data_IF_185437094056
#
_entry.id   IF_185437094056
#
_cell.length_a   1.000
_cell.length_b   1.000
_cell.length_c   1.000
_cell.angle_alpha   90.00
_cell.angle_beta   90.00
_cell.angle_gamma   90.00
#
_symmetry.space_group_name_H-M   'P 1'
#
loop_
_entity.id
_entity.type
_entity.pdbx_description
1 polymer ?
#
# COMPACT_ATOMS: atom_id res chain seq x y z
N UNK A 1 -45.83 -6.46 -17.76
CA UNK A 1 -45.96 -5.44 -17.30
C UNK A 1 -47.38 -4.64 -17.49
N UNK A 2 -47.90 -5.52 -17.90
CA UNK A 2 -49.61 -4.83 -18.51
C UNK A 2 -50.48 -4.42 -17.32
N UNK A 3 -50.58 -4.46 -15.92
CA UNK A 3 -51.59 -4.20 -15.37
C UNK A 3 -50.90 -2.56 -13.98
N UNK A 4 -49.61 -2.49 -14.72
CA UNK A 4 -49.33 -1.17 -14.21
C UNK A 4 -50.07 0.42 -13.79
N UNK A 5 -51.15 0.42 -14.43
CA UNK A 5 -52.02 1.66 -14.56
C UNK A 5 -53.39 1.02 -13.58
N UNK A 6 -53.42 -0.09 -13.85
CA UNK A 6 -54.93 -0.63 -12.68
C UNK A 6 -54.38 -0.71 -11.30
N UNK A 7 -52.93 -0.90 -10.82
CA UNK A 7 -52.32 -1.27 -9.92
C UNK A 7 -52.24 0.48 -8.81
N UNK A 8 -51.87 1.95 -9.74
CA UNK A 8 -51.64 2.68 -9.72
C UNK A 8 -53.36 3.36 -9.07
N UNK A 9 -54.39 3.12 -8.90
CA UNK A 9 -55.72 3.20 -8.90
C UNK A 9 -56.50 2.73 -7.42
N UNK A 10 -55.34 1.24 -7.34
CA UNK A 10 -55.94 0.61 -6.11
C UNK A 10 -55.47 1.67 -4.76
N UNK A 11 -56.46 2.05 -3.76
CA UNK A 11 -56.24 2.63 -2.50
C UNK A 11 -55.19 2.49 -1.50
N UNK A 12 -54.72 0.54 -1.98
CA UNK A 12 -53.55 0.61 -1.67
C UNK A 12 -52.13 0.73 -2.04
N UNK A 13 -52.42 1.35 -2.81
CA UNK A 13 -50.95 1.25 -3.64
C UNK A 13 -50.05 1.47 -3.53
N UNK A 14 -49.87 3.10 -2.90
CA UNK A 14 -48.31 3.05 -1.81
C UNK A 14 -47.84 2.41 -0.63
N UNK A 15 -49.03 1.12 -0.56
CA UNK A 15 -48.27 -0.11 0.15
C UNK A 15 -47.47 -1.17 -0.31
N UNK A 16 -47.89 -1.21 -1.26
CA UNK A 16 -47.37 -2.66 -2.22
C UNK A 16 -46.52 -1.72 -2.68
N UNK A 17 -46.00 -0.07 -3.36
CA UNK A 17 -45.33 0.42 -4.60
C UNK A 17 -43.86 -0.59 -3.81
N UNK A 18 -43.51 -0.48 -2.76
CA UNK A 18 -42.12 -1.20 -2.65
C UNK A 18 -41.66 -2.21 -3.16
N UNK A 19 -42.54 -3.22 -2.76
CA UNK A 19 -42.98 -4.51 -3.37
C UNK A 19 -42.76 -4.67 -4.83
N UNK A 20 -43.58 -4.21 -5.36
CA UNK A 20 -43.27 -3.94 -6.59
C UNK A 20 -42.28 -3.90 -7.27
N UNK A 21 -41.66 -2.36 -6.63
CA UNK A 21 -40.24 -1.90 -7.35
C UNK A 21 -39.26 -3.04 -7.04
N UNK A 22 -39.38 -3.89 -6.09
CA UNK A 22 -38.50 -5.05 -5.62
C UNK A 22 -38.84 -6.59 -6.62
N UNK A 23 -39.97 -6.24 -6.62
CA UNK A 23 -40.46 -7.50 -7.49
C UNK A 23 -39.70 -7.30 -9.35
N UNK A 24 -40.04 -6.34 -10.11
CA UNK A 24 -39.13 -5.48 -11.06
C UNK A 24 -38.08 -5.57 -11.57
N UNK A 25 -37.34 -5.40 -9.86
CA UNK A 25 -35.47 -5.54 -9.96
C UNK A 25 -35.40 -7.02 -9.52
N UNK A 26 -36.47 -7.98 -9.33
CA UNK A 26 -35.87 -9.77 -9.02
C UNK A 26 -36.31 -10.28 -10.67
N UNK A 27 -37.14 -9.64 -11.70
CA UNK A 27 -37.49 -10.00 -12.90
C UNK A 27 -36.46 -9.56 -13.74
N UNK A 28 -35.29 -8.32 -14.01
CA UNK A 28 -34.26 -8.18 -14.21
C UNK A 28 -33.19 -8.13 -13.49
N UNK A 29 -32.85 -9.22 -12.89
CA UNK A 29 -31.66 -9.33 -11.94
C UNK A 29 -30.36 -9.55 -12.70
N UNK A 30 -29.50 -8.38 -12.68
CA UNK A 30 -28.52 -9.47 -13.21
C UNK A 30 -27.32 -9.83 -12.27
N UNK A 31 -27.35 -10.55 -12.51
CA UNK A 31 -26.12 -11.47 -11.51
C UNK A 31 -24.85 -10.71 -11.19
N UNK A 32 -24.93 -10.66 -10.04
CA UNK A 32 -23.67 -10.07 -9.28
C UNK A 32 -21.94 -10.56 -9.57
N UNK A 33 -21.62 -10.53 -10.48
CA UNK A 33 -20.23 -11.13 -10.59
C UNK A 33 -19.34 -10.65 -9.28
N UNK A 34 -19.07 -11.66 -8.28
CA UNK A 34 -18.39 -11.18 -7.26
C UNK A 34 -16.66 -11.31 -7.42
N UNK A 35 -16.26 -10.01 -6.93
CA UNK A 35 -14.85 -10.17 -6.82
C UNK A 35 -14.04 -10.05 -5.72
N UNK A 36 -12.47 -9.85 -5.87
CA UNK A 36 -11.74 -9.89 -4.52
C UNK A 36 -11.65 -8.85 -4.24
N UNK A 37 -12.07 -8.07 -3.21
CA UNK A 37 -11.47 -6.74 -2.70
C UNK A 37 -9.46 -6.40 -3.01
N UNK A 38 -9.80 -5.03 -3.63
CA UNK A 38 -8.30 -4.60 -2.80
C UNK A 38 -8.42 -3.93 -1.85
N UNK A 39 -7.40 -4.33 -0.96
CA UNK A 39 -7.77 -3.80 0.65
C UNK A 39 -6.55 -2.95 0.79
N UNK A 40 -6.19 -1.76 1.61
CA UNK A 40 -5.36 -0.86 1.70
C UNK A 40 -5.95 -0.15 3.29
N UNK A 41 -4.83 0.42 3.91
CA UNK A 41 -5.07 1.04 4.91
C UNK A 41 -5.83 2.50 4.75
N UNK A 42 -6.78 2.95 5.46
CA UNK A 42 -7.20 4.25 4.76
C UNK A 42 -7.10 5.76 5.58
N UNK A 43 -6.83 6.65 5.24
CA UNK A 43 -6.48 7.96 6.39
C UNK A 43 -7.62 8.84 5.29
N UNK A 44 -8.22 8.85 4.49
CA UNK A 44 -9.23 9.91 4.12
C UNK A 44 -10.50 10.26 4.73
N UNK A 45 -10.79 9.80 5.83
CA UNK A 45 -12.25 9.59 6.53
C UNK A 45 -12.07 11.03 7.16
N UNK A 46 -10.92 11.67 7.39
CA UNK A 46 -11.02 12.99 8.60
C UNK A 46 -10.52 14.02 7.06
N UNK A 47 -11.08 13.92 6.02
CA UNK A 47 -10.54 14.78 4.71
C UNK A 47 -12.28 14.76 4.46
N UNK A 48 -12.76 16.21 5.09
CA UNK A 48 -14.04 16.90 5.05
C UNK A 48 -14.17 16.88 3.72
N UNK A 49 -13.44 17.35 2.76
CA UNK A 49 -13.64 17.35 1.50
C UNK A 49 -13.59 16.13 0.50
N UNK A 50 -12.68 15.28 1.26
CA UNK A 50 -12.83 14.21 0.05
C UNK A 50 -14.26 13.19 0.63
N UNK A 51 -14.44 13.46 2.14
CA UNK A 51 -15.44 12.71 2.70
C UNK A 51 -17.02 13.01 2.06
N UNK A 52 -16.63 14.64 1.76
CA UNK A 52 -17.96 15.01 0.86
C UNK A 52 -18.45 14.82 -0.20
N UNK A 53 -17.06 14.42 -0.98
CA UNK A 53 -16.84 14.23 -2.19
C UNK A 53 -17.85 12.51 -2.33
N UNK A 54 -17.22 12.16 -2.21
CA UNK A 54 -17.20 10.13 -1.96
C UNK A 54 -17.90 9.56 -1.47
N UNK A 55 -17.92 9.81 0.03
CA UNK A 55 -18.58 8.83 0.98
C UNK A 55 -19.87 9.27 0.59
N UNK A 56 -20.83 8.21 1.05
CA UNK A 56 -22.35 8.37 0.68
C UNK A 56 -22.58 9.42 1.82
N UNK A 57 -23.40 9.96 2.05
CA UNK A 57 -24.34 10.39 2.70
C UNK A 57 -25.21 9.14 4.10
N UNK A 58 -24.95 9.60 5.32
CA UNK A 58 -25.49 8.72 6.35
C UNK A 58 -26.82 8.50 6.69
N UNK A 59 -27.09 9.84 6.29
CA UNK A 59 -28.61 10.12 6.23
C UNK A 59 -28.98 9.38 5.19
N UNK A 60 -28.63 8.67 4.19
CA UNK A 60 -29.30 7.18 3.20
C UNK A 60 -28.74 6.38 3.81
N UNK A 61 -28.50 6.18 5.47
CA UNK A 61 -28.95 5.02 6.07
C UNK A 61 -30.16 5.01 6.60
N UNK A 62 -30.87 3.60 6.54
CA UNK A 62 -32.41 3.74 6.97
C UNK A 62 -32.27 2.96 8.13
N UNK A 63 -31.60 1.46 8.23
CA UNK A 63 -30.89 1.00 9.42
C UNK A 63 -30.01 0.06 9.38
N UNK A 64 -29.14 -0.28 10.69
CA UNK A 64 -28.10 -1.22 10.80
C UNK A 64 -28.89 -2.29 11.79
N UNK A 65 -28.22 -3.25 11.69
CA UNK A 65 -28.83 -4.45 12.70
C UNK A 65 -27.22 -5.64 12.57
N UNK A 66 -27.69 -6.36 13.25
CA UNK A 66 -26.54 -7.53 13.46
C UNK A 66 -27.09 -8.70 13.71
N UNK A 67 -26.46 -9.55 13.85
CA UNK A 67 -26.44 -11.53 13.88
C UNK A 67 -26.57 -11.78 15.57
N UNK A 68 -25.50 -11.14 16.29
CA UNK A 68 -24.29 -11.09 17.36
C UNK A 68 -24.87 -9.96 18.81
N UNK A 69 -25.96 -9.54 18.59
CA UNK A 69 -25.91 -8.63 19.79
C UNK A 69 -25.00 -7.61 19.92
N UNK A 70 -24.74 -6.86 21.08
CA UNK A 70 -23.75 -5.84 21.53
C UNK A 70 -23.07 -6.34 23.16
N UNK A 71 -21.90 -6.53 23.24
CA UNK A 71 -21.19 -6.24 24.39
C UNK A 71 -21.48 -5.09 24.87
N UNK A 72 -21.82 -4.78 26.49
CA UNK A 72 -22.16 -3.79 27.16
C UNK A 72 -22.89 -2.59 26.33
N UNK A 73 -22.03 -1.53 26.36
CA UNK A 73 -22.92 -0.37 25.75
C UNK A 73 -21.90 0.14 24.47
N UNK A 74 -21.43 -1.17 23.81
CA UNK A 74 -20.98 -0.95 22.62
C UNK A 74 -22.19 -1.55 21.46
N UNK A 75 -23.27 -0.84 21.77
CA UNK A 75 -24.02 -1.08 20.47
C UNK A 75 -23.40 -0.47 18.95
N UNK A 76 -24.78 -1.41 18.51
CA UNK A 76 -24.36 -1.32 16.27
C UNK A 76 -24.26 0.12 16.10
N UNK A 77 -25.31 1.09 16.52
CA UNK A 77 -25.38 2.32 16.23
C UNK A 77 -24.17 2.77 16.47
N UNK A 78 -22.93 2.34 16.88
CA UNK A 78 -21.76 3.25 17.49
C UNK A 78 -20.59 2.92 16.03
N UNK A 79 -21.28 1.69 14.71
CA UNK A 79 -20.35 1.81 14.06
C UNK A 79 -20.61 2.76 13.05
N UNK A 80 -21.15 3.55 13.36
CA UNK A 80 -22.16 4.55 11.56
C UNK A 80 -22.50 6.03 12.48
N UNK A 81 -21.38 6.32 13.52
CA UNK A 81 -21.99 7.29 14.70
C UNK A 81 -20.89 8.66 14.01
N UNK A 82 -19.96 8.05 13.01
CA UNK A 82 -18.60 9.43 12.76
C UNK A 82 -17.59 9.23 13.68
N UNK A 83 -17.83 8.50 14.71
CA UNK A 83 -16.85 8.95 15.95
C UNK A 83 -15.52 7.62 15.60
N UNK A 84 -14.52 7.99 15.18
CA UNK A 84 -13.34 7.03 14.95
C UNK A 84 -13.17 6.47 16.87
N UNK A 85 -13.75 7.16 17.94
CA UNK A 85 -13.13 6.21 19.05
C UNK A 85 -14.45 5.48 19.56
N UNK A 86 -15.38 5.37 19.14
CA UNK A 86 -16.60 4.42 19.46
C UNK A 86 -16.43 3.19 18.77
N UNK A 87 -17.11 2.33 18.98
CA UNK A 87 -17.39 1.21 18.51
C UNK A 87 -18.09 0.04 18.73
N UNK A 88 -18.73 -0.76 18.03
CA UNK A 88 -19.46 -1.91 18.36
C UNK A 88 -18.61 -2.94 18.52
N UNK A 89 -18.90 -3.76 19.82
CA UNK A 89 -18.43 -4.89 19.69
C UNK A 89 -19.62 -5.97 20.31
N UNK A 90 -19.85 -7.21 19.19
CA UNK A 90 -20.62 -8.26 19.05
C UNK A 90 -20.52 -8.97 20.76
N UNK A 91 -21.62 -9.64 21.06
CA UNK A 91 -21.79 -9.87 21.88
C UNK A 91 -21.87 -11.96 22.46
N UNK A 92 -21.55 -12.24 20.81
CA UNK A 92 -21.22 -13.80 20.50
C UNK A 92 -20.39 -13.73 19.08
N UNK A 93 -19.11 -14.33 20.02
CA UNK A 93 -18.15 -14.64 19.41
C UNK A 93 -17.78 -15.95 18.09
N UNK A 94 -17.41 -15.95 16.58
CA UNK A 94 -17.20 -16.25 15.96
C UNK A 94 -17.05 -17.77 16.18
N UNK A 95 -17.56 -19.08 15.65
CA UNK A 95 -17.25 -20.11 15.91
C UNK A 95 -17.92 -21.08 14.57
N UNK A 96 -17.84 -22.64 14.11
CA UNK A 96 -18.09 -23.35 13.44
C UNK A 96 -19.34 -22.83 12.93
N UNK A 97 -20.52 -22.87 14.55
CA UNK A 97 -21.83 -22.70 13.70
C UNK A 97 -22.05 -21.46 13.81
N UNK A 98 -21.64 -20.36 13.78
CA UNK A 98 -21.71 -19.20 13.51
C UNK A 98 -20.84 -17.76 13.25
N UNK A 99 -21.07 -16.94 12.49
CA UNK A 99 -20.26 -16.29 11.75
C UNK A 99 -21.14 -15.01 11.84
N UNK A 100 -20.31 -13.49 12.68
CA UNK A 100 -20.96 -12.33 12.51
C UNK A 100 -21.04 -12.01 11.05
N UNK A 101 -22.08 -10.86 11.04
CA UNK A 101 -22.90 -10.32 9.86
C UNK A 101 -23.48 -9.17 10.43
N UNK A 102 -22.76 -7.63 10.08
CA UNK A 102 -24.06 -6.74 10.26
C UNK A 102 -24.19 -6.10 8.61
N UNK A 103 -25.91 -6.00 8.85
CA UNK A 103 -26.41 -6.03 7.56
C UNK A 103 -26.88 -4.10 7.80
N UNK A 104 -26.60 -3.28 6.86
CA UNK A 104 -27.28 -2.08 6.31
C UNK A 104 -28.10 -2.09 5.55
N UNK A 105 -29.30 -1.29 5.55
CA UNK A 105 -30.20 -1.12 4.97
C UNK A 105 -30.26 0.61 4.56
N UNK A 106 -30.24 0.82 3.10
CA UNK A 106 -30.26 2.27 2.72
C UNK A 106 -31.78 2.69 2.28
N UNK A 107 -32.09 3.93 2.48
CA UNK A 107 -33.13 4.79 2.04
C UNK A 107 -33.45 4.51 0.66
N UNK A 108 -32.34 4.64 -0.10
CA UNK A 108 -32.52 4.69 -1.77
C UNK A 108 -30.78 3.87 -2.28
N UNK A 109 -31.28 3.17 -3.16
CA UNK A 109 -30.26 2.18 -3.61
C UNK A 109 -29.43 3.25 -4.42
N UNK A 110 -27.72 2.73 -3.53
CA UNK A 110 -26.88 3.51 -4.15
C UNK A 110 -25.50 2.79 -4.70
N UNK A 111 -24.98 3.29 -6.18
CA UNK A 111 -23.62 2.73 -6.34
C UNK A 111 -22.52 2.81 -5.15
N UNK A 112 -21.89 1.40 -4.95
CA UNK A 112 -20.91 1.72 -4.30
C UNK A 112 -19.23 0.86 -4.42
N UNK A 113 -18.51 1.30 -4.43
CA UNK A 113 -17.45 0.33 -4.67
C UNK A 113 -16.45 0.28 -3.63
N UNK A 114 -16.96 1.15 -2.65
CA UNK A 114 -15.42 0.40 -1.44
C UNK A 114 -16.65 0.50 0.00
N UNK A 115 -16.16 0.01 0.81
CA UNK A 115 -16.59 -0.06 2.38
C UNK A 115 -15.29 0.24 2.80
N UNK A 116 -15.43 1.12 4.04
CA UNK A 116 -14.39 1.47 4.91
C UNK A 116 -14.57 0.84 6.37
N UNK A 117 -13.54 0.52 6.87
CA UNK A 117 -14.02 -0.34 8.15
C UNK A 117 -12.76 -0.53 8.80
N UNK A 118 -13.31 -0.50 10.41
CA UNK A 118 -11.95 -0.52 11.25
C UNK A 118 -12.61 -1.49 12.85
N UNK A 119 -11.31 -1.28 13.42
CA UNK A 119 -11.65 -2.67 14.75
C UNK A 119 -11.98 -1.48 15.67
N UNK A 120 -12.04 -1.87 16.80
CA UNK A 120 -12.10 -1.35 18.18
C UNK A 120 -10.70 -0.42 18.36
N UNK A 121 -11.05 1.09 18.22
CA UNK A 121 -9.53 2.11 18.71
C UNK A 121 -8.22 1.54 19.38
N UNK A 122 -8.95 0.79 20.71
CA UNK A 122 -7.68 0.68 22.19
C UNK A 122 -6.87 -0.10 21.67
N UNK A 123 -6.87 -0.98 20.88
CA UNK A 123 -6.01 -2.83 20.57
C UNK A 123 -6.04 -3.37 19.43
N UNK A 124 -7.27 -2.65 18.46
CA UNK A 124 -7.60 -3.84 17.20
C UNK A 124 -8.31 -5.01 17.52
N UNK A 125 -9.16 -5.67 18.70
CA UNK A 125 -9.71 -6.85 18.43
C UNK A 125 -10.61 -6.65 18.28
N UNK A 126 -11.20 -7.54 17.24
CA UNK A 126 -11.96 -7.74 16.26
C UNK A 126 -11.97 -7.48 15.12
N UNK A 127 -10.88 -6.74 14.83
CA UNK A 127 -10.93 -6.26 13.41
C UNK A 127 -10.75 -7.95 12.43
N UNK A 128 -11.67 -7.27 11.04
CA UNK A 128 -11.84 -8.12 10.41
C UNK A 128 -10.61 -8.78 9.15
N UNK A 129 -10.21 -9.76 9.51
CA UNK A 129 -8.69 -10.38 8.98
C UNK A 129 -9.21 -10.38 7.58
N UNK A 130 -10.64 -11.47 7.48
CA UNK A 130 -11.29 -11.87 6.28
C UNK A 130 -12.84 -11.64 6.67
N UNK A 131 -13.14 -11.03 4.98
CA UNK A 131 -14.41 -11.09 5.00
C UNK A 131 -15.04 -11.07 3.99
N UNK A 132 -17.01 -10.91 4.33
CA UNK A 132 -17.30 -11.32 2.43
C UNK A 132 -18.17 -10.14 2.71
N UNK A 133 -18.44 -9.51 1.78
CA UNK A 133 -19.72 -8.63 1.20
C UNK A 133 -20.66 -8.96 0.37
N UNK A 134 -21.64 -9.39 1.12
CA UNK A 134 -22.95 -9.47 -0.07
C UNK A 134 -23.99 -8.42 -0.34
N UNK A 135 -24.74 -8.02 -1.15
CA UNK A 135 -25.64 -7.03 -1.73
C UNK A 135 -26.70 -7.90 -2.09
N UNK A 136 -27.40 -6.77 -2.29
CA UNK A 136 -28.95 -6.98 -2.09
C UNK A 136 -29.52 -5.52 -3.10
N UNK A 137 -30.48 -5.72 -4.23
CA UNK A 137 -30.77 -4.58 -4.48
C UNK A 137 -32.26 -4.34 -4.30
N UNK A 138 -33.08 -4.92 -3.53
CA UNK A 138 -33.82 -4.75 -2.90
C UNK A 138 -34.21 -4.51 -1.41
N UNK A 139 -35.28 -4.10 -0.98
CA UNK A 139 -35.57 -3.57 0.49
C UNK A 139 -35.56 -4.91 1.23
N UNK A 140 -36.54 -5.66 0.43
CA UNK A 140 -37.07 -6.98 1.18
C UNK A 140 -36.44 -8.65 0.82
N UNK A 141 -36.74 -9.44 1.43
CA UNK A 141 -36.99 -10.92 1.08
C UNK A 141 -34.63 -11.03 0.79
N UNK A 142 -34.33 -12.48 0.77
CA UNK A 142 -33.10 -13.00 0.91
C UNK A 142 -32.88 -13.44 -0.44
N UNK A 143 -32.64 -12.01 -1.23
CA UNK A 143 -31.82 -11.87 -2.36
C UNK A 143 -30.36 -11.58 -2.44
N UNK A 144 -29.91 -11.80 -1.52
CA UNK A 144 -28.49 -11.46 -1.02
C UNK A 144 -27.58 -12.30 -2.06
N UNK A 145 -26.92 -11.27 -3.21
CA UNK A 145 -25.60 -12.06 -3.36
C UNK A 145 -24.35 -11.55 -3.51
N UNK A 146 -23.00 -12.62 -3.58
CA UNK A 146 -21.97 -12.22 -3.05
C UNK A 146 -21.06 -11.07 -3.84
N UNK A 147 -20.89 -10.31 -3.55
CA UNK A 147 -20.37 -8.65 -4.52
C UNK A 147 -18.78 -9.01 -4.11
N UNK A 148 -17.95 -9.40 -2.74
CA UNK A 148 -16.82 -9.51 -3.23
C UNK A 148 -16.34 -10.09 -1.70
N UNK A 149 -15.45 -10.84 -1.94
CA UNK A 149 -14.58 -11.08 -0.62
C UNK A 149 -13.16 -10.79 -0.25
N UNK A 150 -12.62 -10.51 0.94
CA UNK A 150 -11.18 -9.87 1.07
C UNK A 150 -10.71 -10.26 2.11
N UNK A 151 -9.65 -10.08 2.40
CA UNK A 151 -8.91 -10.11 3.55
C UNK A 151 -7.71 -9.02 3.57
N UNK A 152 -7.10 -8.69 5.02
CA UNK A 152 -5.98 -7.39 5.13
C UNK A 152 -5.74 -8.09 6.47
N UNK A 153 -4.53 -7.41 6.82
CA UNK A 153 -3.47 -7.74 8.11
C UNK A 153 -4.01 -6.93 9.47
N UNK A 154 -4.36 -7.23 10.52
CA UNK A 154 -5.08 -5.86 10.99
C UNK A 154 -3.51 -5.13 11.20
N UNK A 155 -4.29 -4.07 11.33
CA UNK A 155 -3.83 -2.37 11.04
C UNK A 155 -4.85 -1.79 12.43
N UNK A 156 -4.02 -0.84 13.05
CA UNK A 156 -5.10 0.77 13.51
C UNK A 156 -5.17 1.41 12.47
N UNK A 157 -6.77 1.95 12.75
CA UNK A 157 -7.46 2.56 12.56
C UNK A 157 -8.18 2.14 10.97
N UNK A 158 -8.49 2.10 10.10
CA UNK A 158 -9.15 2.55 9.40
C UNK A 158 -8.84 1.98 7.72
N UNK A 159 -9.36 0.63 7.44
CA UNK A 159 -9.05 0.03 5.81
C UNK A 159 -10.26 -0.06 5.16
N UNK A 160 -9.39 0.62 3.77
CA UNK A 160 -10.53 0.44 2.36
C UNK A 160 -10.23 -0.92 1.95
N UNK A 161 -11.70 -1.41 1.35
CA UNK A 161 -12.24 -2.76 0.91
C UNK A 161 -12.58 -2.29 -0.60
N UNK A 162 -12.09 -1.89 -1.57
CA UNK A 162 -12.58 -1.74 -3.03
C UNK A 162 -12.82 -2.39 -3.73
N UNK A 163 -13.62 -3.09 -4.53
CA UNK A 163 -14.68 -4.13 -5.55
C UNK A 163 -14.93 -3.23 -6.40
N UNK A 164 -15.41 -4.09 -7.05
CA UNK A 164 -16.44 -3.80 -8.37
C UNK A 164 -17.77 -2.56 -8.13
N UNK A 165 -17.77 -1.36 -8.56
CA UNK A 165 -18.93 -0.45 -8.16
C UNK A 165 -19.91 -1.12 -8.77
N UNK A 166 -21.38 -1.19 -7.64
CA UNK A 166 -22.31 -2.03 -8.02
C UNK A 166 -23.22 -1.12 -6.78
N UNK A 167 -24.95 -0.96 -7.71
CA UNK A 167 -26.07 -0.70 -6.89
C UNK A 167 -26.07 -1.30 -6.15
N UNK A 168 -26.62 -0.86 -4.78
CA UNK A 168 -27.14 -1.44 -3.84
C UNK A 168 -27.94 -1.03 -2.58
N UNK A 169 -29.16 -1.69 -2.47
CA UNK A 169 -30.15 -1.03 -1.02
C UNK A 169 -29.87 -1.65 0.30
N UNK A 170 -29.14 -2.96 0.24
CA UNK A 170 -28.97 -3.61 1.25
C UNK A 170 -27.53 -4.30 1.25
N UNK A 171 -26.68 -4.08 2.37
CA UNK A 171 -25.24 -4.95 2.13
C UNK A 171 -25.17 -5.79 3.82
N UNK A 172 -24.71 -6.73 3.13
CA UNK A 172 -24.09 -7.47 4.29
C UNK A 172 -22.66 -7.59 4.69
N UNK A 173 -22.37 -7.09 6.04
CA UNK A 173 -20.70 -7.40 5.68
C UNK A 173 -20.77 -8.59 7.00
N UNK A 174 -19.85 -9.19 6.19
CA UNK A 174 -19.48 -11.08 7.04
C UNK A 174 -18.14 -10.98 7.42
N UNK A 175 -18.04 -11.41 8.96
CA UNK A 175 -16.76 -11.23 9.75
C UNK A 175 -16.19 -12.75 8.94
N UNK A 176 -15.74 -13.77 8.13
CA UNK A 176 -15.43 -14.78 8.02
C UNK A 176 -14.51 -14.91 8.86
N UNK A 177 -12.98 -13.82 9.18
CA UNK A 177 -12.32 -14.03 10.47
C UNK A 177 -11.98 -13.08 10.89
N UNK A 178 -12.86 -12.73 12.46
CA UNK A 178 -12.05 -11.69 13.14
C UNK A 178 -11.04 -11.83 14.23
N UNK A 179 -10.12 -10.82 14.53
CA UNK A 179 -9.23 -11.45 15.53
C UNK A 179 -9.68 -11.53 16.83
N UNK A 180 -9.22 -13.04 17.25
CA UNK A 180 -10.12 -13.44 18.91
C UNK A 180 -11.86 -13.66 18.42
N UNK A 181 -11.87 -14.10 17.22
CA UNK A 181 -12.98 -14.06 17.34
C UNK A 181 -14.43 -13.27 17.90
N UNK A 182 -14.19 -12.25 18.06
CA UNK A 182 -15.08 -11.20 18.59
C UNK A 182 -14.89 -9.48 17.42
N UNK A 183 -16.04 -10.32 16.97
CA UNK A 183 -16.32 -8.93 16.10
C UNK A 183 -16.76 -7.46 16.06
N UNK A 184 -16.03 -6.39 15.73
CA UNK A 184 -16.03 -5.55 16.57
C UNK A 184 -15.89 -4.16 14.97
N UNK A 185 -16.87 -3.07 15.41
CA UNK A 185 -16.31 -1.93 14.29
C UNK A 185 -16.52 -0.43 14.98
N UNK A 186 -15.30 0.48 14.38
CA UNK A 186 -14.80 1.55 15.00
C UNK A 186 -15.91 2.56 13.61
N UNK A 187 -16.25 2.05 12.57
CA UNK A 187 -16.76 2.17 11.71
C UNK A 187 -17.07 1.68 10.92
N UNK A 188 -18.05 1.13 9.97
CA UNK A 188 -18.53 0.98 8.64
C UNK A 188 -19.27 2.01 7.72
N UNK A 189 -18.50 2.71 6.74
CA UNK A 189 -19.27 3.49 5.97
C UNK A 189 -18.82 3.04 4.54
N UNK A 190 -19.95 3.96 3.25
CA UNK A 190 -19.49 3.47 2.03
C UNK A 190 -18.90 4.51 1.00
N UNK A 191 -18.13 4.57 0.37
CA UNK A 191 -17.43 5.56 -0.71
C UNK A 191 -18.69 5.05 -1.98
N UNK A 192 -18.64 5.90 -3.03
CA UNK A 192 -18.44 5.37 -4.09
C UNK A 192 -17.94 5.42 -4.92
N UNK A 193 -17.61 5.20 -6.42
CA UNK A 193 -16.55 5.45 -7.02
C UNK A 193 -15.04 6.83 -7.18
N UNK A 194 -14.06 6.78 -6.65
CA UNK A 194 -13.61 8.00 -7.26
C UNK A 194 -12.73 7.32 -9.05
N UNK A 195 -13.05 7.83 -9.63
CA UNK A 195 -12.66 8.45 -11.44
C UNK A 195 -11.48 8.20 -11.64
N UNK A 196 -10.74 9.54 -10.85
CA UNK A 196 -9.58 10.28 -11.20
C UNK A 196 -8.68 9.96 -10.59
N UNK A 197 -8.79 9.37 -9.23
CA UNK A 197 -7.94 8.31 -8.16
C UNK A 197 -7.66 7.30 -9.20
N UNK A 198 -8.88 6.33 -9.53
CA UNK A 198 -8.70 5.19 -10.70
C UNK A 198 -8.18 5.41 -11.99
N UNK A 199 -8.28 6.57 -12.29
CA UNK A 199 -7.40 6.75 -13.61
C UNK A 199 -6.03 6.85 -13.23
N UNK A 200 -5.70 7.21 -12.50
CA UNK A 200 -4.41 8.06 -12.05
C UNK A 200 -3.51 6.85 -11.67
N UNK A 201 -3.94 5.23 -10.49
CA UNK A 201 -3.84 4.75 -10.00
C UNK A 201 -3.66 3.46 -11.71
N UNK A 202 -4.29 3.61 -12.28
CA UNK A 202 -4.06 2.33 -13.51
C UNK A 202 -3.26 3.33 -14.53
N UNK A 203 -2.12 4.02 -14.42
CA UNK A 203 -1.81 4.44 -15.45
C UNK A 203 -0.24 3.73 -15.79
N UNK A 204 0.13 2.97 -14.98
CA UNK A 204 1.24 1.98 -15.11
C UNK A 204 0.97 0.46 -15.84
N UNK A 205 2.16 -0.12 -16.24
CA UNK A 205 1.93 -1.33 -16.62
C UNK A 205 1.96 -2.73 -15.14
N UNK A 206 3.02 -2.41 -14.29
CA UNK A 206 2.82 -2.98 -13.03
C UNK A 206 3.40 -1.74 -11.83
N UNK A 207 3.78 -2.61 -10.57
CA UNK A 207 4.06 -1.93 -9.22
C UNK A 207 5.71 -1.87 -9.61
N UNK A 208 6.10 -1.67 -10.45
CA UNK A 208 7.79 -0.92 -10.97
C UNK A 208 7.63 0.78 -11.23
N UNK A 209 6.16 0.62 -12.16
CA UNK A 209 6.02 2.38 -12.51
C UNK A 209 7.09 2.80 -13.56
N UNK A 210 7.93 1.84 -14.07
CA UNK A 210 8.44 2.54 -15.33
C UNK A 210 8.29 2.21 -16.64
N UNK A 211 6.92 1.93 -17.02
CA UNK A 211 6.15 1.57 -17.75
C UNK A 211 4.92 2.15 -18.30
N UNK A 212 4.34 2.79 -19.13
CA UNK A 212 2.77 2.91 -19.13
C UNK A 212 2.53 2.64 -19.90
N UNK A 213 0.85 2.07 -19.62
CA UNK A 213 -0.44 1.40 -20.49
C UNK A 213 -0.07 2.07 -21.80
N UNK A 214 -0.43 1.53 -22.95
CA UNK A 214 -0.67 2.17 -24.38
C UNK A 214 -1.57 3.41 -24.12
N UNK A 215 -2.43 3.28 -23.79
CA UNK A 215 -3.94 4.36 -23.93
C UNK A 215 -3.07 5.45 -22.95
N UNK A 216 -2.42 5.29 -22.12
CA UNK A 216 -1.96 6.57 -21.50
C UNK A 216 -0.06 7.12 -21.85
N UNK A 217 0.29 5.99 -22.79
CA UNK A 217 1.60 6.84 -23.30
C UNK A 217 1.82 8.15 -24.12
N UNK A 218 0.86 8.95 -24.24
CA UNK A 218 0.81 10.72 -24.66
C UNK A 218 0.94 11.72 -23.75
N UNK A 219 1.66 12.40 -24.02
CA UNK A 219 1.41 13.71 -23.51
C UNK A 219 0.39 14.93 -23.36
N UNK A 220 -0.63 14.62 -24.17
CA UNK A 220 -1.89 15.24 -24.22
C UNK A 220 -2.46 14.54 -23.18
N UNK A 221 -2.46 12.97 -23.14
CA UNK A 221 -2.90 12.16 -22.17
C UNK A 221 -2.86 12.79 -20.76
N UNK A 222 -1.34 13.28 -20.49
CA UNK A 222 -1.01 13.80 -19.19
C UNK A 222 -1.53 14.79 -18.66
N UNK A 223 -1.44 15.44 -20.05
CA UNK A 223 -2.01 17.36 -19.75
C UNK A 223 -3.09 17.17 -19.59
N UNK A 224 -4.02 16.65 -20.17
CA UNK A 224 -6.02 16.53 -19.96
C UNK A 224 -5.87 16.04 -18.23
N UNK A 225 -5.13 15.06 -17.68
CA UNK A 225 -5.20 14.08 -16.35
C UNK A 225 -4.90 15.26 -15.58
N UNK A 226 -3.58 16.17 -15.69
CA UNK A 226 -3.33 17.31 -14.69
C UNK A 226 -4.52 18.27 -14.73
N UNK A 227 -5.20 18.40 -16.04
CA UNK A 227 -6.36 19.39 -15.39
C UNK A 227 -7.51 18.80 -14.30
N UNK A 228 -7.86 17.44 -14.89
CA UNK A 228 -8.64 17.06 -14.14
C UNK A 228 -8.60 16.52 -12.21
N UNK A 229 -7.02 16.28 -12.13
CA UNK A 229 -6.84 16.53 -10.86
C UNK A 229 -6.85 17.81 -9.80
N UNK A 230 -6.33 18.99 -11.01
CA UNK A 230 -6.27 20.95 -10.55
C UNK A 230 -7.42 20.93 -9.40
N UNK A 231 -8.72 20.22 -9.12
CA UNK A 231 -9.64 20.47 -8.06
C UNK A 231 -9.76 19.25 -7.17
N UNK A 232 -8.79 18.09 -7.53
CA UNK A 232 -9.26 17.04 -6.78
C UNK A 232 -8.92 17.19 -5.37
N UNK A 233 -9.57 16.34 -4.29
CA UNK A 233 -8.90 16.79 -2.86
C UNK A 233 -7.71 16.09 -2.39
N UNK A 234 -7.12 15.06 -3.19
CA UNK A 234 -5.73 14.42 -2.99
C UNK A 234 -5.13 14.80 -4.23
N UNK A 235 -5.19 15.82 -4.94
CA UNK A 235 -4.43 16.49 -5.61
C UNK A 235 -2.96 15.78 -5.50
N UNK A 236 -2.37 16.74 -4.40
CA UNK A 236 -0.57 16.18 -4.06
C UNK A 236 -0.59 14.76 -4.05
N UNK A 237 -1.18 13.92 -3.65
CA UNK A 237 -0.92 12.39 -3.80
C UNK A 237 -0.91 12.07 -5.39
N UNK A 238 -2.22 12.37 -6.03
CA UNK A 238 -2.30 12.12 -7.22
C UNK A 238 -1.52 12.60 -8.50
N UNK A 239 -0.93 13.52 -8.37
CA UNK A 239 0.30 14.30 -8.60
C UNK A 239 1.81 13.90 -8.79
N UNK A 240 2.14 13.64 -7.66
CA UNK A 240 3.31 12.60 -7.84
C UNK A 240 3.65 11.16 -8.98
N UNK A 241 2.21 10.39 -8.35
CA UNK A 241 1.98 9.21 -9.78
C UNK A 241 1.76 9.87 -11.42
N UNK A 242 1.21 10.93 -11.75
CA UNK A 242 1.47 11.78 -12.98
C UNK A 242 2.75 12.29 -13.04
N UNK A 243 3.73 13.10 -12.39
CA UNK A 243 4.88 13.53 -12.82
C UNK A 243 5.61 11.99 -12.93
N UNK A 244 5.80 11.16 -12.51
CA UNK A 244 6.35 9.88 -12.77
C UNK A 244 6.54 9.31 -14.15
N UNK A 245 4.38 9.42 -14.27
CA UNK A 245 4.25 9.09 -15.54
C UNK A 245 4.50 10.02 -17.20
N UNK A 246 4.79 11.67 -16.80
CA UNK A 246 5.12 12.02 -17.11
C UNK A 246 6.97 12.24 -17.55
N UNK A 247 8.02 12.09 -16.63
CA UNK A 247 9.24 11.50 -16.61
C UNK A 247 9.06 10.74 -17.41
N UNK A 248 8.51 9.58 -17.33
CA UNK A 248 8.59 7.92 -18.64
C UNK A 248 8.76 8.81 -20.14
N UNK A 249 7.83 9.84 -20.29
CA UNK A 249 7.76 10.21 -21.38
C UNK A 249 8.44 11.33 -22.10
N UNK A 250 9.10 11.84 -20.86
CA UNK A 250 10.41 13.30 -21.16
C UNK A 250 11.62 12.81 -20.93
N UNK A 251 11.86 10.82 -20.50
CA UNK A 251 13.28 10.54 -20.74
C UNK A 251 13.59 9.91 -21.61
N UNK A 252 14.99 10.33 -21.85
CA UNK A 252 16.06 9.24 -22.23
C UNK A 252 16.49 8.56 -20.53
N UNK A 253 15.92 7.18 -20.70
CA UNK A 253 16.59 7.02 -18.90
C UNK A 253 17.85 7.10 -18.44
N UNK A 254 18.45 8.60 -17.95
CA UNK A 254 19.25 9.03 -17.54
C UNK A 254 20.46 8.15 -16.63
N UNK A 255 19.96 6.42 -16.63
CA UNK A 255 21.03 6.11 -15.42
C UNK A 255 20.76 5.89 -14.28
N UNK A 256 19.74 6.72 -13.76
CA UNK A 256 20.01 7.17 -12.35
C UNK A 256 18.73 6.07 -11.69
N UNK A 257 18.27 4.88 -12.20
CA UNK A 257 17.71 3.76 -11.64
C UNK A 257 18.49 2.33 -11.64
N UNK A 258 18.00 1.44 -10.44
CA UNK A 258 18.45 0.01 -10.71
C UNK A 258 17.49 -1.11 -10.50
N UNK A 259 16.98 -1.82 -11.30
CA UNK A 259 15.90 -3.00 -10.97
C UNK A 259 16.61 -4.31 -10.56
N UNK A 260 15.94 -4.56 -10.07
CA UNK A 260 16.48 -6.17 -8.51
C UNK A 260 15.29 -7.32 -8.50
N UNK A 261 15.60 -8.56 -9.52
CA UNK A 261 14.57 -9.85 -8.79
C UNK A 261 14.70 -10.08 -7.62
N UNK A 262 14.34 -9.48 -6.80
CA UNK A 262 14.43 -10.31 -5.36
C UNK A 262 14.37 -11.81 -5.24
N UNK A 263 15.64 -12.26 -4.79
CA UNK A 263 15.45 -14.29 -4.78
C UNK A 263 14.87 -14.72 -3.47
N UNK A 264 14.30 -15.80 -4.14
CA UNK A 264 13.24 -16.57 -3.15
C UNK A 264 14.01 -17.83 -2.32
N UNK A 265 15.14 -17.24 -1.51
CA UNK A 265 15.65 -17.69 -0.79
C UNK A 265 15.50 -18.62 0.20
N UNK A 266 14.62 -18.07 1.00
CA UNK A 266 13.35 -17.86 1.96
C UNK A 266 14.49 -17.01 3.50
N UNK A 267 13.91 -17.54 4.72
CA UNK A 267 14.94 -16.59 5.54
C UNK A 267 15.99 -17.39 6.13
N UNK A 268 17.05 -17.18 5.61
CA UNK A 268 18.32 -17.55 6.22
C UNK A 268 18.61 -17.87 7.58
N UNK A 269 18.07 -17.50 8.71
CA UNK A 269 18.05 -17.87 10.00
C UNK A 269 16.97 -19.15 10.43
N UNK A 270 16.27 -19.49 9.55
CA UNK A 270 15.44 -20.54 9.68
C UNK A 270 16.21 -21.92 9.01
N UNK A 271 17.01 -21.51 7.80
CA UNK A 271 17.87 -22.45 7.10
C UNK A 271 19.16 -22.78 8.17
N UNK A 272 19.51 -21.93 8.41
CA UNK A 272 20.89 -21.78 9.49
C UNK A 272 20.32 -22.63 11.38
N UNK A 273 19.18 -22.24 11.25
CA UNK A 273 18.76 -22.84 12.82
C UNK A 273 18.70 -24.55 12.24
N UNK A 274 18.06 -25.22 11.67
CA UNK A 274 17.68 -26.45 10.75
C UNK A 274 19.34 -26.95 10.64
N UNK A 275 20.25 -26.59 10.37
CA UNK A 275 21.57 -27.15 10.14
C UNK A 275 22.43 -26.40 10.96
N UNK A 276 22.07 -25.58 12.05
CA UNK A 276 23.37 -25.53 13.00
C UNK A 276 24.06 -24.62 12.77
N UNK A 277 24.06 -23.96 11.62
CA UNK A 277 25.34 -23.08 11.09
C UNK A 277 25.30 -22.01 12.27
N UNK A 278 26.08 -21.69 12.88
CA UNK A 278 26.89 -20.71 13.80
C UNK A 278 27.28 -19.55 12.71
N UNK A 279 26.81 -18.05 13.32
CA UNK A 279 26.54 -17.14 13.26
C UNK A 279 25.38 -16.48 12.22
N UNK A 280 24.88 -15.28 12.09
CA UNK A 280 24.24 -14.72 11.41
C UNK A 280 24.54 -14.59 10.16
N UNK A 281 23.38 -15.24 9.20
CA UNK A 281 23.26 -15.55 7.71
C UNK A 281 22.27 -14.80 7.22
N UNK A 282 22.50 -14.08 5.93
CA UNK A 282 22.25 -12.96 5.01
C UNK A 282 21.85 -13.60 3.73
N UNK A 283 20.37 -13.04 3.02
CA UNK A 283 20.15 -13.41 1.41
C UNK A 283 19.76 -12.04 1.24
N UNK A 284 20.34 -11.41 0.38
CA UNK A 284 20.66 -9.79 0.18
C UNK A 284 20.85 -9.75 -1.41
N UNK A 285 20.43 -9.18 -2.29
CA UNK A 285 20.41 -9.13 -3.69
C UNK A 285 20.85 -7.46 -3.87
N UNK A 286 21.73 -7.27 -4.25
CA UNK A 286 22.36 -5.81 -4.69
C UNK A 286 21.78 -4.82 -5.60
N UNK A 287 21.55 -3.46 -5.51
CA UNK A 287 21.35 -2.76 -6.79
C UNK A 287 22.73 -2.02 -7.24
N UNK A 288 23.71 -2.08 -6.70
CA UNK A 288 24.90 -1.86 -6.68
C UNK A 288 24.68 -0.39 -6.33
N UNK A 289 24.00 0.43 -5.36
CA UNK A 289 24.25 1.36 -5.11
C UNK A 289 24.11 1.49 -3.58
N UNK A 290 24.83 2.78 -3.33
CA UNK A 290 24.90 3.63 -1.86
C UNK A 290 23.81 4.52 -1.60
N UNK A 291 23.69 4.86 -0.59
CA UNK A 291 22.34 5.96 -0.29
C UNK A 291 23.49 6.66 0.60
N UNK A 292 23.30 8.43 -0.13
CA UNK A 292 23.92 9.46 0.63
C UNK A 292 23.23 9.43 1.97
N UNK A 293 23.67 9.91 2.93
CA UNK A 293 22.92 10.83 4.46
C UNK A 293 22.02 11.44 3.83
N UNK A 294 20.99 11.50 4.68
CA UNK A 294 19.68 12.36 4.72
C UNK A 294 19.01 12.10 2.85
N UNK A 295 19.70 11.56 2.33
CA UNK A 295 19.12 11.48 0.88
C UNK A 295 17.57 10.54 1.11
N UNK A 296 16.80 11.13 0.22
CA UNK A 296 15.14 10.32 -0.22
C UNK A 296 15.68 9.55 -1.62
N UNK A 297 15.22 8.42 -1.43
CA UNK A 297 14.99 7.28 -2.48
C UNK A 297 13.82 6.97 -2.44
N UNK A 298 13.58 6.66 -4.23
CA UNK A 298 12.22 6.11 -4.59
C UNK A 298 12.19 4.37 -4.60
N UNK A 299 11.35 3.87 -3.88
CA UNK A 299 11.88 2.28 -4.17
C UNK A 299 10.12 1.72 -4.65
N UNK A 300 10.24 1.35 -5.82
CA UNK A 300 8.65 0.96 -6.74
C UNK A 300 8.90 -0.62 -6.74
N UNK A 301 7.72 -1.44 -6.04
CA UNK A 301 8.11 -3.05 -6.02
C UNK A 301 6.57 -3.35 -6.84
N UNK A 302 6.62 -4.18 -7.80
CA UNK A 302 6.17 -5.15 -8.09
C UNK A 302 6.29 -6.66 -7.59
N UNK A 303 5.13 -6.54 -6.97
CA UNK A 303 5.35 -8.04 -5.73
C UNK A 303 3.30 -8.67 -6.17
N UNK A 304 3.31 -10.30 -5.57
CA UNK A 304 2.40 -10.34 -5.21
C UNK A 304 1.51 -9.89 -3.56
N UNK A 305 0.69 -9.19 -3.70
CA UNK A 305 0.10 -8.31 -2.96
C UNK A 305 -0.19 -9.47 -1.67
N UNK A 306 -0.18 -10.69 -1.79
CA UNK A 306 -0.79 -11.54 -0.72
C UNK A 306 0.73 -12.51 -0.22
N UNK A 307 1.70 -12.37 -1.05
CA UNK A 307 2.85 -13.00 -0.30
C UNK A 307 3.53 -12.42 0.57
N UNK A 308 4.75 -13.02 0.81
CA UNK A 308 5.25 -12.27 1.97
C UNK A 308 6.18 -11.03 1.23
N UNK A 309 6.01 -10.03 1.69
CA UNK A 309 6.58 -8.53 1.01
C UNK A 309 8.23 -8.78 1.24
N UNK A 310 8.94 -8.18 0.22
CA UNK A 310 10.49 -7.67 0.64
C UNK A 310 10.45 -6.90 1.23
N UNK A 311 11.91 -6.16 1.99
CA UNK A 311 12.67 -5.07 2.97
C UNK A 311 13.55 -4.65 2.07
N UNK A 312 13.60 -3.33 1.66
CA UNK A 312 14.87 -2.48 1.31
C UNK A 312 15.84 -2.61 2.82
N UNK A 313 16.97 -2.53 2.55
CA UNK A 313 18.30 -2.81 3.43
C UNK A 313 19.01 -2.05 3.00
N UNK A 314 19.44 -0.90 4.14
CA UNK A 314 20.37 -0.17 4.06
C UNK A 314 21.63 -0.96 5.07
N UNK A 315 22.64 -1.05 4.21
CA UNK A 315 23.84 -1.31 5.27
C UNK A 315 25.01 -0.45 5.01
N UNK A 316 25.49 -0.07 6.47
CA UNK A 316 26.46 0.48 6.69
C UNK A 316 27.89 -0.41 6.39
N UNK A 317 29.21 -0.21 5.66
CA UNK A 317 30.16 -1.29 5.60
C UNK A 317 30.89 -0.97 7.18
N UNK A 318 31.59 -1.88 7.93
CA UNK A 318 31.93 -1.97 8.66
C UNK A 318 31.90 -1.59 9.58
N UNK A 319 30.31 -1.50 10.23
CA UNK A 319 29.64 -1.19 11.05
C UNK A 319 29.35 -2.55 11.64
N UNK A 320 29.00 -1.95 13.03
CA UNK A 320 28.26 -3.70 13.80
C UNK A 320 26.85 -3.02 14.04
N UNK A 321 26.24 -2.16 14.38
CA UNK A 321 25.17 -2.17 14.17
C UNK A 321 24.39 -0.63 13.20
N UNK A 322 25.12 -1.07 11.98
CA UNK A 322 25.05 -0.18 11.20
C UNK A 322 23.86 -1.06 9.93
N UNK A 323 22.92 -1.10 10.16
CA UNK A 323 21.48 -2.01 9.70
C UNK A 323 20.26 -1.44 9.81
N UNK A 324 19.69 -1.05 8.55
CA UNK A 324 17.97 -0.82 8.48
C UNK A 324 17.10 -1.41 7.77
N UNK A 325 16.13 -2.02 8.42
CA UNK A 325 15.21 -2.81 7.11
C UNK A 325 14.12 -1.57 7.02
N UNK A 326 13.20 -2.02 5.61
CA UNK A 326 12.21 -1.13 5.97
C UNK A 326 11.15 -2.28 4.98
N UNK A 327 10.18 -2.45 5.52
CA UNK A 327 9.47 -3.23 5.06
C UNK A 327 8.69 -2.35 3.46
N UNK A 328 8.77 -3.18 2.67
CA UNK A 328 8.23 -2.90 1.42
C UNK A 328 6.67 -2.81 1.13
N UNK A 329 5.94 -1.95 0.45
CA UNK A 329 4.66 -2.31 0.10
C UNK A 329 4.65 -2.55 -1.61
N UNK A 330 3.84 -3.05 -2.22
CA UNK A 330 3.43 -2.75 -3.66
C UNK A 330 3.52 -1.78 -4.14
N UNK A 331 3.88 -0.98 -5.22
CA UNK A 331 4.11 0.43 -5.85
C UNK A 331 5.13 1.05 -5.08
N UNK A 332 4.98 2.68 -5.19
CA UNK A 332 5.80 3.26 -4.56
C UNK A 332 5.84 3.30 -3.54
N UNK A 333 7.24 3.31 -2.92
CA UNK A 333 8.07 3.65 -1.60
C UNK A 333 8.69 4.96 -1.18
N UNK A 334 8.77 5.59 -0.43
CA UNK A 334 9.37 7.34 -0.55
C UNK A 334 10.41 6.53 1.07
N UNK A 335 11.49 6.68 1.04
CA UNK A 335 12.33 6.39 1.95
C UNK A 335 13.73 7.10 2.21
N UNK A 336 13.65 7.65 3.29
CA UNK A 336 14.26 8.88 3.51
C UNK A 336 16.07 7.95 4.52
N UNK A 337 17.08 8.09 4.17
CA UNK A 337 17.82 7.71 4.81
C UNK A 337 18.57 8.44 5.72
N UNK A 338 18.72 7.47 6.91
CA UNK A 338 19.78 7.93 7.87
C UNK A 338 20.62 9.50 8.00
N UNK A 339 20.27 10.11 8.64
CA UNK A 339 21.91 11.49 9.47
C UNK A 339 22.85 10.47 9.80
N UNK A 340 23.82 11.47 9.58
CA UNK A 340 25.52 10.97 9.94
C UNK A 340 25.43 10.18 11.63
N UNK A 341 24.39 10.90 12.66
CA UNK A 341 24.49 10.56 13.91
C UNK A 341 24.17 9.06 14.33
N UNK A 342 22.98 8.50 13.35
CA UNK A 342 22.15 7.54 13.14
C UNK A 342 23.17 6.47 12.57
N UNK A 343 23.61 6.39 11.43
CA UNK A 343 23.99 5.79 10.42
C UNK A 343 24.97 6.53 9.21
N UNK A 344 25.91 5.72 9.41
CA UNK A 344 26.86 6.29 7.67
C UNK A 344 26.77 5.92 6.56
N UNK A 345 26.91 6.53 5.55
CA UNK A 345 26.84 5.97 4.01
C UNK A 345 26.49 4.39 3.90
N UNK A 346 25.69 3.96 3.05
CA UNK A 346 24.66 2.87 3.14
C UNK A 346 24.51 2.22 1.90
N UNK A 347 25.14 0.82 1.65
CA UNK A 347 25.11 0.32 0.52
C UNK A 347 23.20 -0.31 0.27
N UNK A 348 22.63 0.19 -0.81
CA UNK A 348 21.35 -0.89 -0.66
C UNK A 348 21.08 -1.82 -1.06
N UNK A 349 20.17 -2.91 -0.16
CA UNK A 349 19.85 -4.01 -0.95
C UNK A 349 18.21 -4.03 -0.71
N UNK A 350 18.01 -5.30 -1.30
CA UNK A 350 16.98 -6.18 -0.94
C UNK A 350 17.14 -7.18 -0.25
N UNK A 351 15.62 -7.45 0.89
CA UNK A 351 15.92 -8.83 1.33
C UNK A 351 14.45 -9.38 0.75
N UNK A 352 14.44 -10.60 0.13
CA UNK A 352 13.28 -11.20 0.23
C UNK A 352 13.36 -12.43 1.04
N UNK A 353 12.59 -12.78 2.06
CA UNK A 353 12.53 -14.08 3.23
C UNK A 353 11.60 -14.81 2.64
N UNK A 354 11.01 -14.63 1.40
CA UNK A 354 9.95 -15.91 0.88
C UNK A 354 10.56 -17.37 0.08
N UNK A 355 10.33 -18.15 0.19
CA UNK A 355 10.05 -18.93 -0.51
C UNK A 355 9.03 -18.86 -2.28
N UNK A 356 9.32 -19.94 -2.75
CA UNK A 356 8.86 -19.73 -4.56
C UNK A 356 6.81 -20.28 -4.05
N UNK A 357 6.82 -20.90 -3.11
CA UNK A 357 5.80 -21.00 -2.70
C UNK A 357 4.98 -20.25 -1.81
N UNK A 358 5.57 -19.21 -1.80
CA UNK A 358 5.24 -18.54 -0.27
C UNK A 358 4.91 -16.81 -1.52
N UNK A 359 4.73 -16.73 -2.11
CA UNK A 359 4.65 -15.89 -3.41
C UNK A 359 4.33 -16.47 -4.95
N UNK A 360 3.25 -15.76 -5.37
CA UNK A 360 2.96 -16.04 -6.82
C UNK A 360 3.84 -16.06 -7.78
N UNK A 361 4.98 -15.12 -7.52
CA UNK A 361 6.14 -14.67 -8.22
C UNK A 361 7.18 -13.92 -7.90
N UNK A 362 8.49 -13.77 -8.07
CA UNK A 362 9.66 -13.46 -6.92
C UNK A 362 9.44 -11.74 -7.65
N UNK A 363 9.51 -11.25 -6.44
CA UNK A 363 9.30 -9.51 -6.34
C UNK A 363 10.15 -8.82 -6.87
N UNK A 364 10.07 -8.00 -8.29
CA UNK A 364 10.85 -6.98 -8.55
C UNK A 364 10.58 -5.48 -8.14
N UNK A 365 12.09 -5.21 -7.62
CA UNK A 365 11.69 -3.99 -7.15
C UNK A 365 13.21 -2.80 -7.82
N UNK A 366 12.09 -2.01 -8.49
CA UNK A 366 13.26 -0.86 -9.01
C UNK A 366 13.66 0.56 -8.49
N UNK A 367 14.78 0.89 -7.86
CA UNK A 367 15.21 1.65 -6.93
C UNK A 367 15.75 2.66 -8.17
N UNK A 368 14.98 4.09 -7.40
CA UNK A 368 15.60 5.73 -8.04
C UNK A 368 16.03 6.58 -7.61
N UNK A 369 17.27 7.11 -7.47
CA UNK A 369 18.13 7.39 -6.50
C UNK A 369 19.12 6.59 -6.12
N UNK A 370 19.75 7.20 -4.46
CA UNK A 370 21.05 6.26 -4.86
C UNK A 370 22.63 6.62 -5.94
N UNK A 371 23.67 6.38 -4.90
CA UNK A 371 24.67 6.79 -6.35
C UNK A 371 25.06 5.01 -6.34
N UNK A 372 25.36 5.05 -7.34
CA UNK A 372 26.09 3.66 -8.87
C UNK A 372 27.26 3.17 -7.77
N UNK A 373 27.74 1.94 -7.54
CA UNK A 373 29.07 1.73 -7.42
C UNK A 373 29.33 0.58 -8.21
N UNK A 374 30.64 0.23 -8.97
CA UNK A 374 30.52 -0.85 -10.03
C UNK A 374 30.78 -2.19 -8.65
N UNK A 375 29.38 -3.55 -9.58
CA UNK A 375 29.34 -4.61 -8.82
C UNK A 375 29.77 -5.61 -10.12
N UNK A 376 30.55 -6.57 -9.12
CA UNK A 376 30.72 -8.00 -10.19
C UNK A 376 29.38 -8.82 -9.41
N UNK A 377 28.97 -9.41 -10.86
CA UNK A 377 27.29 -10.55 -10.75
C UNK A 377 28.10 -11.91 -10.78
N UNK A 378 28.53 -12.82 -10.35
CA UNK A 378 28.98 -14.09 -10.90
C UNK A 378 27.77 -14.80 -11.88
N UNK A 379 28.76 -14.99 -12.72
CA UNK A 379 27.84 -15.94 -13.73
C UNK A 379 27.23 -14.94 -14.73
N UNK A 380 27.12 -13.56 -14.42
CA UNK A 380 26.22 -12.47 -15.09
C UNK A 380 27.37 -11.54 -15.42
N UNK A 381 27.88 -10.79 -14.79
CA UNK A 381 29.21 -10.47 -15.39
C UNK A 381 30.26 -11.26 -15.52
N UNK A 382 30.54 -11.29 -17.38
CA UNK A 382 31.19 -12.27 -17.76
C UNK A 382 32.89 -11.72 -17.41
N UNK A 383 33.57 -13.02 -17.05
CA UNK A 383 35.27 -12.33 -16.59
C UNK A 383 36.13 -12.90 -17.84
N UNK A 384 35.61 -13.81 -19.08
CA UNK A 384 35.90 -13.93 -19.55
C UNK A 384 35.58 -14.06 -21.75
N UNK A 385 34.35 -13.48 -21.80
CA UNK A 385 33.90 -13.56 -23.24
C UNK A 385 33.04 -12.05 -24.09
N UNK A 386 33.22 -11.68 -22.41
CA UNK A 386 33.20 -9.62 -23.21
C UNK A 386 33.80 -8.51 -21.78
N UNK A 387 35.30 -8.66 -21.94
CA UNK A 387 36.00 -7.77 -21.45
C UNK A 387 36.20 -7.77 -19.58
N UNK A 388 36.93 -8.85 -19.63
CA UNK A 388 37.52 -8.53 -17.64
C UNK A 388 37.91 -7.41 -17.68
N UNK A 389 38.38 -6.31 -18.68
CA UNK A 389 38.60 -4.96 -18.55
C UNK A 389 37.52 -4.33 -18.68
N UNK A 390 36.08 -4.70 -18.62
CA UNK A 390 35.03 -3.72 -18.45
C UNK A 390 35.23 -3.28 -16.94
N UNK A 391 34.43 -4.33 -16.69
CA UNK A 391 34.74 -4.40 -14.47
C UNK A 391 35.37 -3.38 -14.20
N UNK A 392 36.73 -3.85 -14.53
CA UNK A 392 37.74 -3.29 -13.93
C UNK A 392 38.38 -2.17 -14.45
N UNK A 393 37.78 -1.64 -15.43
CA UNK A 393 37.78 -0.24 -16.03
C UNK A 393 37.18 0.83 -15.55
N UNK A 394 35.65 0.23 -15.02
CA UNK A 394 34.46 1.05 -14.29
C UNK A 394 34.74 1.06 -12.93
N UNK A 395 35.87 0.09 -12.35
CA UNK A 395 35.92 0.17 -10.82
C UNK A 395 37.26 1.28 -10.81
N UNK A 396 38.51 1.39 -11.92
CA UNK A 396 39.72 2.16 -12.21
C UNK A 396 39.05 3.59 -12.48
N UNK A 397 37.75 3.44 -12.60
CA UNK A 397 37.10 5.04 -13.26
C UNK A 397 36.62 5.36 -11.93
N UNK A 398 35.93 4.30 -11.04
CA UNK A 398 34.99 4.67 -9.84
C UNK A 398 36.44 5.17 -9.00
N UNK A 399 37.48 4.54 -8.91
CA UNK A 399 38.96 4.92 -7.79
C UNK A 399 38.88 6.45 -8.40
N UNK A 400 39.37 6.56 -9.56
CA UNK A 400 40.16 7.64 -10.20
C UNK A 400 39.03 9.18 -10.06
N UNK A 401 37.51 9.12 -9.55
CA UNK A 401 36.89 9.80 -9.02
C UNK A 401 36.83 10.20 -7.24
N UNK A 402 37.63 8.85 -6.17
CA UNK A 402 37.60 9.00 -5.38
C UNK A 402 38.85 9.58 -4.77
N UNK A 403 39.72 9.31 -5.27
CA UNK A 403 41.07 9.94 -5.17
C UNK A 403 41.48 10.90 -4.77
N UNK A 404 40.86 11.85 -5.65
CA UNK A 404 41.13 13.57 -5.14
C UNK A 404 40.18 13.73 -4.21
N UNK A 405 39.03 13.29 -3.68
CA UNK A 405 38.26 13.69 -2.66
C UNK A 405 39.13 12.67 -1.16
N UNK A 406 40.00 11.96 -1.41
CA UNK A 406 40.91 11.13 -0.25
C UNK A 406 42.07 12.05 -0.24
N UNK A 407 42.75 12.69 -0.89
CA UNK A 407 43.65 13.49 -1.24
C UNK A 407 43.13 15.23 -0.58
N UNK A 408 41.69 15.37 -0.66
CA UNK A 408 41.45 16.59 -0.18
C UNK A 408 41.04 16.38 1.33
N UNK A 409 40.97 15.39 1.93
CA UNK A 409 40.16 14.86 3.12
C UNK A 409 41.71 14.33 3.93
N UNK A 410 42.78 14.36 3.47
CA UNK A 410 43.97 13.94 4.33
C UNK A 410 44.81 15.70 3.84
N UNK A 411 44.91 16.21 3.13
CA UNK A 411 45.00 18.02 3.33
C UNK A 411 45.11 18.74 3.92
N UNK A 412 43.47 18.59 4.40
CA UNK A 412 42.47 20.20 4.49
C UNK A 412 42.79 20.04 6.89
N UNK A 413 43.50 20.87 7.00
CA UNK A 413 42.98 21.67 8.51
C UNK A 413 41.52 21.37 8.87
N UNK A 414 41.32 21.13 10.05
CA UNK A 414 40.01 20.75 10.53
C UNK A 414 39.56 22.01 10.68
N UNK A 415 39.63 23.33 10.49
CA UNK A 415 38.83 24.61 10.14
C UNK A 415 38.25 24.89 8.53
N UNK A 416 38.76 24.21 7.58
CA UNK A 416 38.86 24.42 6.19
C UNK A 416 38.14 22.78 5.65
N UNK A 417 37.83 22.33 6.32
CA UNK A 417 37.40 21.10 6.35
C UNK A 417 35.65 21.06 6.66
N UNK A 418 35.55 21.53 7.74
CA UNK A 418 33.95 22.46 8.60
C UNK A 418 33.39 23.05 7.27
N UNK A 419 34.06 24.13 6.79
CA UNK A 419 33.34 25.22 5.97
C UNK A 419 33.16 24.67 4.02
N UNK A 420 34.00 23.58 4.51
CA UNK A 420 34.03 22.84 2.36
C UNK A 420 33.08 21.68 2.71
N UNK A 421 32.80 20.54 4.13
CA UNK A 421 31.74 20.10 3.91
C UNK A 421 30.36 20.84 4.28
N UNK A 422 30.18 22.41 4.92
CA UNK A 422 28.68 22.82 4.78
C UNK A 422 28.72 23.21 3.15
N UNK A 423 29.71 23.48 2.37
CA UNK A 423 29.61 23.97 1.05
C UNK A 423 28.76 22.61 -0.12
N UNK A 424 29.84 21.40 -0.04
CA UNK A 424 29.59 20.21 -0.30
C UNK A 424 27.75 19.57 -0.09
N UNK A 425 27.48 20.10 0.99
CA UNK A 425 26.30 19.60 1.97
C UNK A 425 25.55 20.79 2.51
N UNK A 426 24.83 21.46 1.33
CA UNK A 426 24.07 22.59 1.43
C UNK A 426 22.85 22.50 2.83
N UNK A 427 22.89 22.05 3.79
CA UNK A 427 22.27 22.65 4.62
C UNK A 427 22.52 21.93 6.28
N UNK A 428 23.28 22.52 7.09
CA UNK A 428 23.02 22.60 8.62
C UNK A 428 23.27 21.22 9.24
N UNK A 429 24.66 20.72 9.51
CA UNK A 429 25.49 20.47 10.74
C UNK A 429 26.62 21.44 10.99
N UNK A 430 26.71 21.55 12.24
CA UNK A 430 27.37 22.05 13.00
C UNK A 430 28.65 20.68 14.07
N UNK A 431 29.50 19.95 13.60
CA UNK A 431 30.29 19.15 13.92
C UNK A 431 31.43 19.31 14.81
N UNK A 432 30.45 18.83 16.30
CA UNK A 432 31.75 18.97 17.35
C UNK A 432 32.47 17.54 17.96
N UNK A 433 33.72 17.37 16.89
CA UNK A 433 34.45 15.95 16.65
C UNK A 433 35.00 15.76 18.18
N UNK A 434 34.94 14.44 18.68
CA UNK A 434 35.71 14.36 20.11
C UNK A 434 37.00 13.82 19.67
N UNK A 435 37.79 14.02 20.85
CA UNK A 435 39.44 14.27 20.82
C UNK A 435 39.76 12.06 20.52
N UNK A 436 40.50 12.51 20.05
CA UNK A 436 41.55 10.67 19.69
C UNK A 436 41.95 10.19 20.80
N UNK A 437 41.51 8.55 20.66
CA UNK A 437 42.08 7.58 21.73
C UNK A 437 43.58 7.13 20.49
N UNK A 438 44.36 6.75 21.70
CA UNK A 438 45.78 6.36 21.07
C UNK A 438 45.70 4.80 21.80
N UNK A 439 46.08 3.87 21.24
CA UNK A 439 45.60 2.60 20.94
C UNK A 439 47.79 2.88 21.45
N UNK A 440 47.89 1.76 22.40
CA UNK A 440 49.48 1.45 22.79
C UNK A 440 49.50 0.04 22.04
N UNK A 441 50.54 -0.04 21.49
CA UNK A 441 50.59 -1.37 20.62
C UNK A 441 50.79 -2.94 21.43
#
# INVERSE_FOLDING_TARGET
MANEPILQGHPLYKQFKEEIEDAKILLNNEAIKATTAETKPFNYYSNEEYSKLFQMDDKNIKSIRNNGGHYSSAVIEKAIDGDLKTYWETNRGNSQDFVNEVEVEFKEAVEVNRIIYGARPSDNKGFAEEFEVHGSKTSKGDTYQLVSTGKHKMVSGLVEAKFKPTTLKRVKFKFKKSNQNWATLSELTFYKKDVIADQIDDLFTDGLMNELKPEYASKSKMEQLEKEIANHPLKKELQVKLDIAKNILDSDNDGNEAIVVASQRGDPSVTAQAHQIARTSFSLDTFGRYAALGETIQVFVDADKNGVMPNLVLRQIAHKDGWRRYPLQPGLNTITAPSLEQMGTSAIYVENRALPSEQAFASRVRLVGGTSFPVYYHGKTDPVQSDPVQFKKELEKYFKKLVPMIMILQTANRRTLSTMLQSLFPKTIRLQLAPPVHYKG
#
